data_IF_765876331785
#
_entry.id   IF_765876331785
#
_cell.length_a   1.000
_cell.length_b   1.000
_cell.length_c   1.000
_cell.angle_alpha   90.00
_cell.angle_beta   90.00
_cell.angle_gamma   90.00
#
_symmetry.space_group_name_H-M   'P 1'
#
loop_
_entity.id
_entity.type
_entity.pdbx_description
1 polymer ?
#
# COMPACT_ATOMS: atom_id res chain seq x y z
N UNK A 1 -13.62 -43.48 -2.85
CA UNK A 1 -12.63 -43.87 -3.61
C UNK A 1 -12.02 -42.57 -3.74
N UNK A 2 -10.53 -42.42 -3.94
CA UNK A 2 -9.67 -41.35 -4.66
C UNK A 2 -9.55 -39.78 -3.48
N UNK A 3 -8.61 -40.39 -2.80
CA UNK A 3 -7.36 -39.57 -2.25
C UNK A 3 -6.37 -38.92 -3.48
N UNK A 4 -6.36 -37.75 -3.44
CA UNK A 4 -6.01 -36.79 -4.20
C UNK A 4 -4.23 -36.71 -3.63
N UNK A 5 -3.13 -37.02 -4.29
CA UNK A 5 -1.94 -36.82 -4.18
C UNK A 5 -1.58 -35.39 -4.21
N UNK A 6 -1.25 -34.99 -3.24
CA UNK A 6 -0.10 -33.61 -3.48
C UNK A 6 1.10 -34.42 -3.86
N UNK A 7 1.53 -33.54 -4.82
CA UNK A 7 2.35 -33.97 -5.46
C UNK A 7 3.66 -32.94 -4.60
N UNK A 8 4.15 -33.70 -3.92
CA UNK A 8 5.61 -32.64 -3.20
C UNK A 8 6.15 -32.50 -4.13
N UNK A 9 6.45 -31.06 -4.87
CA UNK A 9 7.61 -30.61 -5.57
C UNK A 9 8.82 -30.56 -5.14
N UNK A 10 9.98 -31.12 -4.90
CA UNK A 10 10.93 -31.24 -4.47
C UNK A 10 11.75 -29.96 -4.85
N UNK A 11 11.95 -28.84 -4.57
CA UNK A 11 12.65 -27.58 -4.87
C UNK A 11 14.23 -27.71 -4.13
N UNK A 12 15.21 -27.01 -4.78
CA UNK A 12 16.23 -26.76 -4.45
C UNK A 12 16.75 -25.85 -3.38
N UNK A 13 17.61 -25.95 -2.52
CA UNK A 13 18.17 -25.06 -1.75
C UNK A 13 18.09 -23.63 -2.59
N UNK A 14 18.66 -23.50 -3.52
CA UNK A 14 19.01 -22.24 -4.34
C UNK A 14 17.63 -21.38 -5.00
N UNK A 15 16.74 -22.27 -5.10
CA UNK A 15 15.19 -21.78 -6.09
C UNK A 15 14.25 -21.67 -4.84
N UNK A 16 14.35 -21.92 -3.53
CA UNK A 16 13.78 -21.62 -2.54
C UNK A 16 14.64 -20.17 -1.89
N UNK A 17 15.91 -20.30 -2.07
CA UNK A 17 16.29 -18.91 -1.64
C UNK A 17 15.90 -17.82 -2.71
N UNK A 18 15.81 -18.15 -4.11
CA UNK A 18 15.20 -17.51 -4.89
C UNK A 18 14.47 -17.21 -4.80
N UNK A 19 13.20 -17.65 -4.32
CA UNK A 19 11.73 -17.78 -4.57
C UNK A 19 11.36 -16.71 -3.17
N UNK A 20 12.17 -16.89 -1.93
CA UNK A 20 11.73 -16.16 -1.14
C UNK A 20 11.83 -14.59 -1.10
N UNK A 21 13.52 -14.08 -2.04
CA UNK A 21 13.53 -12.81 -2.82
C UNK A 21 12.86 -12.29 -3.67
N UNK A 22 12.00 -13.57 -4.58
CA UNK A 22 10.76 -12.80 -5.44
C UNK A 22 9.54 -12.21 -4.62
N UNK A 23 9.47 -12.63 -3.63
CA UNK A 23 8.38 -12.68 -2.18
C UNK A 23 8.54 -11.31 -1.42
N UNK A 24 10.06 -11.52 -0.87
CA UNK A 24 10.45 -10.17 -0.26
C UNK A 24 10.37 -8.81 -1.52
N UNK A 25 10.48 -8.72 -2.42
CA UNK A 25 10.41 -7.70 -3.83
C UNK A 25 9.04 -7.74 -3.73
N UNK A 26 8.11 -8.59 -3.78
CA UNK A 26 6.70 -8.20 -3.90
C UNK A 26 6.10 -7.29 -2.41
N UNK A 27 6.56 -8.32 -1.07
CA UNK A 27 6.35 -7.62 -0.51
C UNK A 27 6.60 -6.16 -0.22
N UNK A 28 7.45 -5.73 -0.27
CA UNK A 28 7.91 -4.38 -0.49
C UNK A 28 7.27 -3.29 -1.27
N UNK A 29 7.18 -3.70 -2.57
CA UNK A 29 6.26 -3.11 -3.49
C UNK A 29 4.86 -2.75 -3.08
N UNK A 30 3.92 -3.80 -2.42
CA UNK A 30 3.08 -3.82 -1.51
C UNK A 30 2.44 -3.24 -0.62
N UNK A 31 3.94 -3.04 0.07
CA UNK A 31 3.73 -1.84 0.98
C UNK A 31 3.86 -0.71 0.46
N UNK A 32 4.52 -0.40 -0.42
CA UNK A 32 4.74 1.34 -0.69
C UNK A 32 3.22 1.47 -1.49
N UNK A 33 2.92 0.45 -2.31
CA UNK A 33 1.46 1.07 -2.99
C UNK A 33 0.38 1.12 -1.56
N UNK A 34 0.50 -0.05 -0.53
CA UNK A 34 -0.30 1.04 0.67
C UNK A 34 -0.08 2.11 1.29
N UNK A 35 1.27 2.06 1.54
CA UNK A 35 1.50 3.68 1.73
C UNK A 35 1.06 4.52 1.06
N UNK A 36 1.25 4.59 -0.48
CA UNK A 36 0.67 6.01 -1.17
C UNK A 36 -0.84 6.07 -0.97
N UNK A 37 -1.51 4.86 -1.11
CA UNK A 37 -2.59 4.59 -0.89
C UNK A 37 -3.49 5.69 0.07
N UNK A 38 -2.63 4.99 1.92
CA UNK A 38 -2.93 5.63 2.91
C UNK A 38 -2.96 7.17 3.10
N UNK A 39 -1.58 7.60 2.06
CA UNK A 39 -1.45 9.43 2.08
C UNK A 39 -2.40 10.04 1.07
N UNK A 40 -2.97 9.17 -0.13
CA UNK A 40 -3.91 9.81 -0.70
C UNK A 40 -6.00 9.70 0.05
N UNK A 41 -5.69 8.75 1.10
CA UNK A 41 -7.07 9.03 2.10
C UNK A 41 -6.72 10.38 2.73
N UNK A 42 -5.70 10.35 3.43
CA UNK A 42 -5.39 11.73 4.27
C UNK A 42 -5.39 12.79 3.65
N UNK A 43 -4.83 12.86 2.43
CA UNK A 43 -5.01 13.83 1.45
C UNK A 43 -6.68 14.19 1.43
N UNK A 44 -7.41 13.36 1.30
CA UNK A 44 -8.86 13.52 0.83
C UNK A 44 -9.50 13.85 1.95
N UNK A 45 -8.85 13.26 3.20
CA UNK A 45 -9.59 13.65 3.92
C UNK A 45 -9.59 14.99 4.73
N UNK A 46 -8.66 15.50 4.38
CA UNK A 46 -7.75 16.90 4.44
C UNK A 46 -8.85 17.89 3.50
N UNK A 47 -9.15 17.62 2.79
CA UNK A 47 -9.92 18.35 1.79
C UNK A 47 -11.38 18.81 2.10
N UNK A 48 -11.90 17.35 2.76
CA UNK A 48 -13.28 17.44 3.14
C UNK A 48 -13.20 18.08 4.79
N UNK A 49 -12.53 17.99 5.44
CA UNK A 49 -12.36 19.16 6.76
C UNK A 49 -12.09 20.29 6.33
N UNK A 50 -11.11 20.75 5.25
CA UNK A 50 -10.67 22.20 4.71
C UNK A 50 -12.10 22.58 4.18
N UNK A 51 -13.26 21.86 3.23
CA UNK A 51 -14.49 22.31 2.55
C UNK A 51 -15.16 22.64 3.77
N UNK A 52 -15.26 21.87 4.80
CA UNK A 52 -15.93 22.25 6.04
C UNK A 52 -15.55 23.74 6.31
N UNK A 53 -14.43 23.24 6.99
CA UNK A 53 -14.40 24.73 7.69
C UNK A 53 -14.62 26.20 7.02
N UNK A 54 -14.68 26.24 5.75
CA UNK A 54 -14.94 27.02 4.36
C UNK A 54 -16.31 27.19 4.71
N UNK A 55 -17.16 25.75 4.63
CA UNK A 55 -18.56 26.54 4.98
C UNK A 55 -18.82 26.90 6.35
N UNK A 56 -17.78 26.66 7.51
CA UNK A 56 -18.53 27.48 8.97
C UNK A 56 -17.82 29.00 8.72
N UNK A 57 -17.19 29.37 7.64
CA UNK A 57 -17.30 30.71 7.46
C UNK A 57 -15.66 31.22 7.58
N UNK A 58 -14.41 29.82 7.65
CA UNK A 58 -13.11 30.48 7.79
C UNK A 58 -12.97 31.24 5.96
N UNK A 59 -12.64 32.85 6.14
CA UNK A 59 -12.29 33.45 5.02
C UNK A 59 -10.96 33.52 4.72
N UNK A 60 -9.89 33.50 6.07
CA UNK A 60 -8.59 33.69 5.31
C UNK A 60 -7.97 32.48 5.05
N UNK A 61 -7.06 32.17 4.21
CA UNK A 61 -6.18 31.33 4.34
C UNK A 61 -4.81 31.66 3.92
N UNK A 62 -3.66 31.22 4.24
CA UNK A 62 -2.67 30.88 3.38
C UNK A 62 -2.08 30.04 2.19
N UNK A 63 -2.01 30.56 1.08
CA UNK A 63 -2.10 29.62 0.16
C UNK A 63 -0.22 29.49 -0.50
N UNK A 64 0.29 28.24 -0.54
CA UNK A 64 1.91 27.89 -0.85
C UNK A 64 1.52 28.36 -2.32
N UNK A 65 2.74 29.03 -2.79
CA UNK A 65 3.09 29.41 -4.10
C UNK A 65 4.29 28.08 -4.63
N UNK A 66 4.85 27.55 -3.77
CA UNK A 66 5.41 26.25 -4.21
C UNK A 66 5.29 24.83 -3.56
N UNK A 67 5.33 23.84 -4.31
CA UNK A 67 4.87 22.19 -3.80
C UNK A 67 5.28 21.61 -2.59
N UNK A 68 6.29 22.50 -1.67
CA UNK A 68 7.12 22.18 -0.36
C UNK A 68 6.47 23.05 0.28
N UNK A 69 5.89 24.38 0.15
CA UNK A 69 5.12 25.49 0.81
C UNK A 69 6.21 26.40 1.59
N UNK A 70 7.51 26.53 0.75
CA UNK A 70 8.49 27.22 0.65
C UNK A 70 7.88 28.87 0.69
N UNK A 71 7.26 29.15 0.54
CA UNK A 71 6.42 30.12 -0.13
C UNK A 71 4.61 30.59 0.55
N UNK A 72 4.29 31.11 1.02
CA UNK A 72 3.08 31.20 1.61
C UNK A 72 2.91 32.88 1.71
N UNK A 73 1.80 32.60 0.87
CA UNK A 73 1.13 34.15 0.41
C UNK A 73 -0.65 34.12 1.33
N UNK A 74 -0.92 35.17 2.11
CA UNK A 74 -2.18 35.38 2.64
C UNK A 74 -3.12 35.78 1.31
N UNK A 75 -4.26 34.98 1.54
CA UNK A 75 -5.38 34.96 1.23
C UNK A 75 -7.07 35.54 1.48
N UNK A 76 -7.55 35.47 1.16
CA UNK A 76 -9.18 35.81 1.26
C UNK A 76 -9.61 34.97 0.33
N UNK A 77 -10.65 33.96 1.08
CA UNK A 77 -11.28 32.62 0.15
C UNK A 77 -12.99 33.65 0.08
N UNK A 78 -13.24 33.61 -1.18
CA UNK A 78 -14.38 34.07 -1.48
C UNK A 78 -15.62 32.55 -1.25
N UNK A 79 -16.73 33.22 -0.96
CA UNK A 79 -17.94 32.24 -0.37
C UNK A 79 -17.74 31.51 -1.28
N UNK A 80 -17.64 29.83 -1.38
CA UNK A 80 -17.43 28.92 -2.33
C UNK A 80 -18.54 28.57 -2.99
N UNK A 81 -19.26 29.54 -4.24
CA UNK A 81 -21.04 28.63 -4.87
C UNK A 81 -20.34 27.84 -5.32
N UNK A 82 -19.48 27.60 -5.90
CA UNK A 82 -18.76 26.62 -6.97
C UNK A 82 -17.52 26.21 -6.71
N UNK A 83 -17.20 24.93 -6.73
CA UNK A 83 -15.94 23.97 -6.93
C UNK A 83 -15.57 23.11 -7.72
N UNK A 84 -14.22 23.89 -8.48
CA UNK A 84 -13.65 22.53 -9.47
C UNK A 84 -13.51 21.50 -8.77
N UNK A 85 -13.81 20.06 -9.12
CA UNK A 85 -13.21 18.70 -9.11
C UNK A 85 -12.52 18.40 -10.15
N UNK A 86 -11.83 17.65 -9.82
CA UNK A 86 -10.92 16.86 -11.26
C UNK A 86 -11.51 15.78 -11.26
N UNK A 87 -12.06 15.40 -12.77
CA UNK A 87 -12.41 13.92 -13.06
C UNK A 87 -12.34 13.30 -13.62
N UNK A 88 -10.49 13.23 -13.91
CA UNK A 88 -9.81 12.84 -14.58
C UNK A 88 -9.82 12.56 -15.93
N UNK A 89 -9.12 12.23 -16.56
CA UNK A 89 -8.20 12.61 -17.99
C UNK A 89 -8.01 14.22 -18.27
N UNK A 90 -7.56 14.86 -17.08
CA UNK A 90 -7.20 16.45 -17.18
C UNK A 90 -8.32 17.15 -17.63
N UNK A 91 -9.53 16.43 -16.91
CA UNK A 91 -11.14 17.42 -17.57
C UNK A 91 -11.38 17.53 -15.83
N UNK A 92 -11.38 19.22 -15.22
CA UNK A 92 -12.31 19.27 -14.09
C UNK A 92 -13.59 19.99 -14.31
N UNK A 93 -14.43 19.33 -13.46
CA UNK A 93 -16.08 19.66 -13.37
C UNK A 93 -16.55 21.03 -12.37
N UNK A 94 -17.18 22.07 -12.95
CA UNK A 94 -17.34 23.13 -11.58
C UNK A 94 -18.78 22.11 -11.44
N UNK A 95 -18.82 22.51 -9.63
CA UNK A 95 -19.67 21.79 -9.15
C UNK A 95 -20.12 22.46 -8.19
N UNK A 96 -21.78 21.85 -7.12
CA UNK A 96 -21.52 22.51 -5.92
C UNK A 96 -21.11 21.66 -4.95
N UNK A 97 -21.11 22.55 -3.75
CA UNK A 97 -20.07 21.36 -2.40
C UNK A 97 -20.89 20.12 -1.85
N UNK A 98 -22.09 20.41 -2.22
CA UNK A 98 -22.55 18.77 -1.61
C UNK A 98 -22.19 17.68 -2.95
N UNK A 99 -22.25 17.68 -4.25
CA UNK A 99 -21.46 16.94 -4.93
C UNK A 99 -19.67 16.93 -5.08
N UNK A 100 -19.17 18.18 -4.86
CA UNK A 100 -18.05 18.16 -4.31
C UNK A 100 -17.71 17.44 -3.16
N UNK A 101 -18.26 17.06 -2.30
CA UNK A 101 -18.18 16.40 -0.72
C UNK A 101 -18.52 15.23 -1.33
N UNK A 102 -19.40 14.68 -2.04
CA UNK A 102 -20.08 13.46 -3.14
C UNK A 102 -18.76 12.76 -3.79
N UNK A 103 -18.04 13.45 -4.51
CA UNK A 103 -17.08 12.84 -5.41
C UNK A 103 -15.90 12.87 -4.25
N UNK A 104 -15.24 13.24 -3.16
CA UNK A 104 -14.51 13.15 -2.37
C UNK A 104 -15.11 11.93 -1.84
N UNK A 105 -15.92 11.67 -0.87
CA UNK A 105 -16.06 10.47 -0.46
C UNK A 105 -16.16 8.97 -1.35
N UNK A 106 -16.81 8.99 -2.56
CA UNK A 106 -16.71 8.09 -3.96
C UNK A 106 -15.13 7.71 -3.68
N UNK A 107 -14.66 8.78 -4.13
CA UNK A 107 -12.65 8.14 -4.28
C UNK A 107 -12.47 7.92 -3.09
N UNK A 108 -12.42 8.13 -1.74
CA UNK A 108 -12.48 7.51 -0.57
C UNK A 108 -12.67 6.08 -0.10
N UNK A 109 -14.15 5.92 -0.86
CA UNK A 109 -14.08 5.00 -0.03
C UNK A 109 -13.95 4.00 -1.19
N UNK A 110 -13.47 3.86 -2.56
CA UNK A 110 -12.94 3.53 -3.70
C UNK A 110 -11.73 3.16 -3.01
N UNK A 111 -10.42 3.94 -2.34
CA UNK A 111 -9.61 3.96 -2.34
C UNK A 111 -9.38 2.98 -0.85
N UNK A 112 -10.49 3.14 -0.02
CA UNK A 112 -10.65 2.22 1.22
C UNK A 112 -10.41 0.61 0.90
N UNK A 113 -11.66 0.60 -0.59
CA UNK A 113 -11.48 -1.06 -0.66
C UNK A 113 -10.39 -1.58 -1.42
N UNK A 114 -9.37 -0.64 -2.18
CA UNK A 114 -8.21 -0.94 -2.57
C UNK A 114 -7.11 -1.24 -1.51
N UNK A 115 -6.97 -0.62 -0.65
CA UNK A 115 -6.34 -0.45 0.64
C UNK A 115 -6.34 -2.07 1.35
N UNK A 116 -7.63 -2.11 1.65
CA UNK A 116 -8.09 -3.19 2.12
C UNK A 116 -7.33 -4.29 1.57
N UNK A 117 -8.20 -4.47 -0.02
CA UNK A 117 -7.40 -5.73 -0.79
C UNK A 117 -5.88 -5.89 -0.58
N UNK A 118 -5.34 -4.91 -0.97
CA UNK A 118 -3.77 -5.03 -1.06
C UNK A 118 -2.98 -5.33 0.74
N UNK A 119 -3.82 -4.87 1.52
CA UNK A 119 -3.25 -5.18 3.06
C UNK A 119 -4.04 -6.69 3.01
N UNK A 120 -4.58 -7.35 2.72
CA UNK A 120 -5.12 -8.51 2.74
C UNK A 120 -4.00 -9.74 1.93
N UNK A 121 -3.77 -8.74 0.68
CA UNK A 121 -2.41 -9.54 -0.05
C UNK A 121 -1.38 -9.37 0.35
N UNK A 122 -1.04 -8.42 0.99
CA UNK A 122 0.39 -8.33 1.28
C UNK A 122 0.05 -9.18 2.70
N UNK A 123 -0.75 -9.39 3.73
CA UNK A 123 -0.57 -10.27 4.47
C UNK A 123 -0.67 -11.86 4.08
N UNK A 124 -1.40 -12.41 3.20
CA UNK A 124 -1.17 -14.11 2.85
C UNK A 124 0.14 -13.81 1.85
N UNK A 125 1.05 -12.43 1.32
CA UNK A 125 2.37 -13.25 0.91
C UNK A 125 3.21 -13.26 2.53
N UNK A 126 2.85 -12.28 3.12
CA UNK A 126 4.08 -12.12 4.10
C UNK A 126 3.75 -13.89 5.21
N UNK A 127 2.69 -14.42 5.26
CA UNK A 127 2.15 -15.84 5.57
C UNK A 127 3.60 -16.62 4.63
N UNK A 128 3.63 -16.72 3.18
CA UNK A 128 3.82 -17.55 2.68
C UNK A 128 5.73 -17.32 2.50
N UNK A 129 6.49 -16.06 3.08
CA UNK A 129 7.28 -16.12 2.94
C UNK A 129 7.81 -16.15 4.65
N UNK A 130 7.46 -16.08 5.73
CA UNK A 130 7.21 -16.89 6.73
C UNK A 130 7.60 -18.07 7.02
N UNK A 131 6.52 -18.56 6.06
CA UNK A 131 6.48 -20.71 6.35
C UNK A 131 7.83 -21.13 5.14
N UNK A 132 8.13 -20.47 3.96
CA UNK A 132 9.36 -20.22 3.01
C UNK A 132 10.50 -20.56 4.07
N UNK A 133 10.64 -19.39 4.89
CA UNK A 133 11.82 -18.97 5.16
C UNK A 133 11.87 -20.18 6.60
N UNK A 134 11.03 -20.34 7.11
CA UNK A 134 11.28 -21.62 7.70
C UNK A 134 11.68 -22.92 7.62
N UNK A 135 10.77 -23.17 6.61
CA UNK A 135 11.37 -24.49 5.88
C UNK A 135 12.64 -24.32 5.45
N UNK A 136 13.16 -23.43 4.81
CA UNK A 136 14.68 -23.46 4.77
C UNK A 136 15.44 -23.40 5.60
N UNK A 137 14.80 -22.55 6.90
CA UNK A 137 15.87 -22.73 8.39
C UNK A 137 15.73 -24.26 8.67
N UNK A 138 14.68 -24.57 9.03
CA UNK A 138 15.02 -26.25 9.13
C UNK A 138 15.57 -27.09 8.02
N UNK A 139 15.49 -27.27 6.92
CA UNK A 139 16.40 -28.32 5.75
C UNK A 139 17.76 -27.64 5.94
N UNK A 140 18.16 -26.67 6.51
CA UNK A 140 19.79 -26.26 6.98
C UNK A 140 20.36 -26.83 8.08
N UNK A 141 19.14 -27.03 8.98
CA UNK A 141 19.54 -27.16 10.14
C UNK A 141 19.44 -29.28 10.42
N UNK A 142 18.67 -29.40 9.60
CA UNK A 142 18.51 -31.06 9.29
C UNK A 142 19.62 -31.79 8.47
N UNK A 143 20.77 -30.80 7.35
CA UNK A 143 21.21 -31.61 6.99
C UNK A 143 22.69 -32.11 7.99
N UNK A 144 23.13 -32.99 7.63
CA UNK A 144 23.74 -33.80 9.08
C UNK A 144 25.59 -33.07 8.48
N UNK A 145 26.10 -33.20 10.01
CA UNK A 145 27.81 -33.20 9.55
C UNK A 145 28.54 -34.19 8.90
N UNK A 146 28.20 -34.90 8.26
CA UNK A 146 28.71 -36.04 7.19
C UNK A 146 30.12 -35.31 6.54
N UNK A 147 30.98 -34.77 7.38
CA UNK A 147 32.20 -34.63 6.47
C UNK A 147 33.56 -35.32 7.33
N UNK A 148 33.08 -35.65 8.70
CA UNK A 148 34.33 -35.15 9.61
C UNK A 148 34.81 -37.05 10.31
N UNK A 149 34.06 -38.07 10.05
CA UNK A 149 34.47 -39.29 10.42
C UNK A 149 34.87 -40.36 9.66
N UNK A 150 35.45 -40.50 8.56
CA UNK A 150 36.51 -41.27 7.49
C UNK A 150 37.90 -40.68 7.86
N UNK A 151 38.57 -39.93 8.25
CA UNK A 151 40.01 -40.27 8.44
C UNK A 151 40.17 -41.08 9.85
N UNK A 152 39.71 -41.81 10.60
CA UNK A 152 39.74 -41.99 12.20
C UNK A 152 39.79 -43.75 11.67
N UNK A 153 40.09 -44.10 10.51
CA UNK A 153 40.38 -45.24 10.33
C UNK A 153 41.33 -46.05 9.33
N UNK A 154 42.62 -45.31 9.06
CA UNK A 154 43.46 -46.19 8.72
C UNK A 154 45.00 -45.86 9.56
#
# INVERSE_FOLDING_TARGET
MSQAGQSSRTITLEEALEQLSLLESQLNQLQATIREIEVRIAQLTAVEDALASLAEGAEDALIPLDGRGTVLVPASIKKLERILVHAGLNVFVEVDREKALEYLRDEKAALSKLLDAYSREYARLAQYYSALRSAIESALQAAPPQAKSQQSQQ
#
